data_IF_807631436862
#
_entry.id   IF_807631436862
#
_cell.length_a   1.000
_cell.length_b   1.000
_cell.length_c   1.000
_cell.angle_alpha   90.00
_cell.angle_beta   90.00
_cell.angle_gamma   90.00
#
_symmetry.space_group_name_H-M   'P 1'
#
loop_
_entity.id
_entity.type
_entity.pdbx_description
1 polymer ?
#
# COMPACT_ATOMS: atom_id res chain seq x y z
N UNK A 1 -40.37 56.68 -49.83
CA UNK A 1 -40.54 55.52 -49.54
C UNK A 1 -38.76 54.94 -48.85
N UNK A 2 -37.99 54.95 -48.32
CA UNK A 2 -37.03 54.25 -48.24
C UNK A 2 -37.79 53.06 -46.89
N UNK A 3 -37.24 51.68 -47.27
CA UNK A 3 -37.51 51.00 -45.94
C UNK A 3 -35.94 50.40 -45.49
N UNK A 4 -36.34 50.98 -43.62
CA UNK A 4 -35.16 51.13 -42.78
C UNK A 4 -34.93 49.14 -43.08
N UNK A 5 -34.14 48.44 -43.04
CA UNK A 5 -34.06 47.35 -42.29
C UNK A 5 -33.41 47.82 -41.50
N UNK A 6 -34.09 47.19 -39.60
CA UNK A 6 -34.29 47.53 -38.35
C UNK A 6 -33.69 45.97 -38.29
N UNK A 7 -32.30 45.59 -38.22
CA UNK A 7 -31.92 44.53 -37.73
C UNK A 7 -31.62 44.58 -36.26
N UNK A 8 -31.91 44.57 -35.39
CA UNK A 8 -32.04 44.96 -33.58
C UNK A 8 -30.53 43.78 -33.11
N UNK A 9 -29.40 44.44 -33.33
CA UNK A 9 -28.49 43.40 -32.55
C UNK A 9 -29.19 43.25 -30.70
N UNK A 10 -29.78 41.90 -30.81
CA UNK A 10 -30.10 41.29 -29.49
C UNK A 10 -28.88 40.34 -29.39
N UNK A 11 -27.79 40.51 -29.18
CA UNK A 11 -27.14 39.29 -28.98
C UNK A 11 -27.01 39.51 -26.84
N UNK A 12 -27.94 38.99 -26.53
CA UNK A 12 -28.04 38.12 -25.19
C UNK A 12 -27.60 37.22 -25.10
N UNK A 13 -25.76 37.27 -24.84
CA UNK A 13 -25.05 36.24 -24.76
C UNK A 13 -25.42 36.04 -23.05
N UNK A 14 -26.06 35.44 -22.37
CA UNK A 14 -26.57 34.85 -21.35
C UNK A 14 -25.23 33.89 -21.34
N UNK A 15 -23.86 34.13 -20.87
CA UNK A 15 -22.46 33.92 -20.14
C UNK A 15 -23.30 33.58 -18.64
N UNK A 16 -23.88 32.30 -18.43
CA UNK A 16 -23.92 32.02 -17.24
C UNK A 16 -22.54 32.44 -16.56
N UNK A 17 -22.30 32.60 -15.39
CA UNK A 17 -21.53 33.47 -14.38
C UNK A 17 -21.36 31.78 -13.55
N UNK A 18 -20.34 30.54 -14.71
CA UNK A 18 -20.20 29.33 -13.51
C UNK A 18 -18.22 29.86 -12.75
N UNK A 19 -18.58 30.11 -11.54
CA UNK A 19 -18.05 30.55 -10.55
C UNK A 19 -16.92 29.56 -10.84
N UNK A 20 -15.58 29.88 -11.71
CA UNK A 20 -14.45 29.34 -11.74
C UNK A 20 -13.95 28.65 -10.60
N UNK A 21 -14.05 27.32 -10.14
CA UNK A 21 -14.10 26.61 -9.39
C UNK A 21 -12.69 27.23 -8.61
N UNK A 22 -11.63 28.15 -7.85
CA UNK A 22 -10.48 28.39 -7.61
C UNK A 22 -9.48 27.33 -7.25
N UNK A 23 -8.44 26.80 -8.27
CA UNK A 23 -7.84 25.80 -8.11
C UNK A 23 -7.18 25.41 -6.53
N UNK A 24 -7.93 25.04 -6.02
CA UNK A 24 -7.42 24.41 -4.36
C UNK A 24 -6.26 24.00 -4.73
N UNK A 25 -5.01 24.33 -4.21
CA UNK A 25 -3.87 23.68 -4.29
C UNK A 25 -4.01 22.29 -3.26
N UNK A 26 -3.69 21.51 -4.19
CA UNK A 26 -3.74 20.08 -3.16
C UNK A 26 -2.66 20.05 -1.87
N UNK A 27 -3.89 20.05 -0.48
CA UNK A 27 -2.44 19.62 0.17
C UNK A 27 -2.37 18.28 0.63
N UNK A 28 -1.00 17.87 0.28
CA UNK A 28 -1.09 16.29 0.54
C UNK A 28 -0.33 15.86 1.95
N UNK A 29 -0.92 16.30 2.87
CA UNK A 29 -0.85 16.50 4.02
C UNK A 29 -0.71 15.11 4.56
N UNK A 30 -2.38 14.80 4.32
CA UNK A 30 -3.00 13.47 4.29
C UNK A 30 -1.98 12.03 3.41
N UNK A 31 -1.69 12.12 2.93
CA UNK A 31 -0.36 11.44 1.98
C UNK A 31 0.85 11.06 2.31
N UNK A 32 1.51 12.53 3.22
CA UNK A 32 2.36 12.41 3.92
C UNK A 32 2.18 11.92 5.30
N UNK A 33 0.90 12.08 5.62
CA UNK A 33 0.86 11.20 7.37
C UNK A 33 0.20 9.75 6.98
N UNK A 34 0.40 8.69 5.71
CA UNK A 34 -0.63 8.03 5.06
C UNK A 34 0.97 7.29 4.12
N UNK A 35 2.16 7.84 3.95
CA UNK A 35 3.04 7.08 3.20
C UNK A 35 3.03 5.50 2.98
N UNK A 36 2.45 5.09 1.54
CA UNK A 36 2.78 3.93 1.28
C UNK A 36 4.01 3.12 1.14
N UNK A 37 3.94 2.19 2.29
CA UNK A 37 5.38 0.93 2.35
C UNK A 37 5.05 0.24 1.44
N UNK A 38 6.53 0.18 0.93
CA UNK A 38 6.88 -1.06 -0.21
C UNK A 38 6.59 -2.24 0.51
N UNK A 39 6.27 -3.69 -0.01
CA UNK A 39 6.32 -4.97 0.49
C UNK A 39 7.19 -5.61 -0.95
N UNK A 40 7.75 -6.88 -0.70
CA UNK A 40 8.04 -7.88 -1.39
C UNK A 40 7.15 -8.92 -1.97
N UNK A 41 5.94 -8.73 -2.88
CA UNK A 41 5.24 -9.33 -2.91
C UNK A 41 4.58 -10.63 -4.06
N UNK A 42 4.70 -11.47 -3.48
CA UNK A 42 4.48 -12.25 -5.17
C UNK A 42 3.54 -11.76 -5.87
N UNK A 43 3.89 -11.59 -7.95
CA UNK A 43 3.04 -10.97 -8.79
C UNK A 43 1.38 -11.64 -8.69
N UNK A 44 1.29 -12.86 -8.34
CA UNK A 44 0.04 -13.40 -8.30
C UNK A 44 -0.90 -12.79 -7.28
N UNK A 45 -0.50 -13.16 -6.06
CA UNK A 45 -1.05 -12.46 -4.90
C UNK A 45 -1.63 -10.95 -4.87
N UNK A 46 -0.27 -10.13 -5.58
CA UNK A 46 -0.78 -8.88 -6.08
C UNK A 46 -1.91 -8.52 -7.05
N UNK A 47 -1.53 -9.09 -8.26
CA UNK A 47 -2.35 -9.06 -9.42
C UNK A 47 -3.70 -9.72 -9.01
N UNK A 48 -4.10 -10.58 -7.97
CA UNK A 48 -5.71 -11.26 -7.42
C UNK A 48 -5.86 -10.02 -6.70
N UNK A 49 -5.12 -9.07 -5.52
CA UNK A 49 -5.91 -8.23 -4.97
C UNK A 49 -6.32 -7.34 -5.78
N UNK A 50 -5.33 -6.76 -6.96
CA UNK A 50 -5.77 -5.58 -7.52
C UNK A 50 -7.21 -5.94 -8.58
N UNK A 51 -7.42 -7.47 -9.00
CA UNK A 51 -8.70 -7.99 -9.58
C UNK A 51 -9.46 -7.69 -8.58
N UNK A 52 -9.36 -8.05 -7.45
CA UNK A 52 -10.50 -8.06 -6.65
C UNK A 52 -10.99 -6.37 -6.14
N UNK A 53 -10.13 -5.82 -6.17
CA UNK A 53 -9.82 -4.22 -6.30
C UNK A 53 -11.43 -4.27 -6.92
N UNK A 54 -10.79 -3.96 -8.72
CA UNK A 54 -11.70 -3.69 -9.70
C UNK A 54 -13.09 -4.49 -9.79
N UNK A 55 -13.47 -5.77 -8.80
CA UNK A 55 -14.56 -6.42 -9.00
C UNK A 55 -15.12 -5.68 -7.88
N UNK A 56 -14.79 -4.94 -7.40
CA UNK A 56 -15.44 -4.50 -6.20
C UNK A 56 -15.82 -2.87 -6.27
N UNK A 57 -15.30 -2.60 -7.59
CA UNK A 57 -15.05 -1.28 -7.75
C UNK A 57 -14.30 -0.43 -6.76
N UNK A 58 -13.56 -0.83 -5.52
CA UNK A 58 -12.73 0.08 -4.81
C UNK A 58 -11.49 0.49 -4.93
N UNK A 59 -10.69 0.88 -4.10
CA UNK A 59 -9.63 0.86 -4.81
C UNK A 59 -8.70 0.20 -3.67
N UNK A 60 -7.06 -0.03 -4.15
CA UNK A 60 -6.65 -1.54 -3.75
C UNK A 60 -6.11 -1.09 -2.41
N UNK A 61 -6.02 0.00 -1.60
CA UNK A 61 -5.14 0.11 -0.61
C UNK A 61 -6.60 0.16 0.28
N UNK A 62 -7.66 0.39 0.62
CA UNK A 62 -8.67 0.57 1.46
C UNK A 62 -8.79 -1.48 1.50
N UNK A 63 -8.88 -1.90 0.54
CA UNK A 63 -9.26 -3.31 0.34
C UNK A 63 -8.47 -3.80 0.99
N UNK A 64 -6.80 -3.81 0.56
CA UNK A 64 -5.52 -4.38 1.63
C UNK A 64 -5.35 -4.40 2.99
N UNK A 65 -5.91 -3.23 3.77
CA UNK A 65 -6.36 -2.74 4.62
C UNK A 65 -7.66 -4.35 5.67
N UNK A 66 -9.10 -4.21 4.88
CA UNK A 66 -9.81 -4.55 5.07
C UNK A 66 -9.20 -6.45 5.17
N UNK A 67 -8.96 -6.96 3.91
CA UNK A 67 -8.17 -8.33 4.04
C UNK A 67 -6.92 -8.52 4.88
N UNK A 68 -6.23 -7.50 5.34
CA UNK A 68 -5.17 -7.76 6.70
C UNK A 68 -6.25 -7.18 7.89
N UNK A 69 -7.25 -6.71 8.10
CA UNK A 69 -7.69 -7.02 9.28
C UNK A 69 -8.53 -8.28 9.40
N UNK A 70 -9.23 -8.53 8.66
CA UNK A 70 -9.92 -10.24 8.36
C UNK A 70 -8.76 -11.17 9.03
N UNK A 71 -6.98 -11.18 8.01
CA UNK A 71 -6.32 -11.84 8.64
C UNK A 71 -6.21 -12.14 9.96
N UNK A 72 -5.37 -10.80 10.18
CA UNK A 72 -5.21 -10.64 11.84
C UNK A 72 -6.08 -11.19 12.82
N UNK A 73 -7.76 -10.90 12.80
CA UNK A 73 -8.54 -11.11 13.35
C UNK A 73 -8.68 -13.16 13.48
N UNK A 74 -8.51 -13.39 12.25
CA UNK A 74 -8.40 -15.54 12.27
C UNK A 74 -6.79 -15.73 12.43
N UNK A 75 -6.11 -15.02 12.64
CA UNK A 75 -4.53 -15.52 13.18
C UNK A 75 -4.51 -15.39 15.14
N UNK A 76 -5.43 -14.04 15.40
CA UNK A 76 -5.50 -13.61 17.05
C UNK A 76 -6.56 -15.23 17.68
N UNK A 77 -7.40 -15.50 16.98
CA UNK A 77 -8.30 -16.84 16.87
C UNK A 77 -7.79 -17.84 16.62
N UNK A 78 -6.70 -17.91 16.01
CA UNK A 78 -6.17 -19.32 16.01
C UNK A 78 -6.22 -19.87 14.94
N UNK A 79 -7.45 -19.33 14.06
CA UNK A 79 -7.63 -20.43 13.19
C UNK A 79 -6.48 -19.67 11.32
N UNK A 80 -6.04 -19.64 11.36
CA UNK A 80 -4.90 -19.15 10.95
C UNK A 80 -3.47 -19.43 11.36
N UNK A 81 -2.96 -20.44 11.37
CA UNK A 81 -1.52 -20.47 12.08
C UNK A 81 -0.57 -20.94 11.14
N UNK A 82 0.87 -19.61 11.37
CA UNK A 82 2.21 -20.57 10.68
C UNK A 82 2.54 -21.00 10.98
N UNK A 83 3.11 -22.34 10.05
CA UNK A 83 4.05 -23.45 10.26
C UNK A 83 5.22 -22.63 9.21
N UNK A 84 6.49 -21.94 10.15
CA UNK A 84 7.44 -21.80 9.69
C UNK A 84 8.77 -22.24 9.24
N UNK A 85 8.55 -22.97 7.95
CA UNK A 85 9.66 -24.08 7.50
C UNK A 85 11.00 -23.04 7.44
N UNK A 86 11.56 -23.56 8.45
CA UNK A 86 13.58 -22.98 8.47
C UNK A 86 13.80 -23.54 6.82
N UNK A 87 14.32 -22.56 5.87
CA UNK A 87 14.93 -22.62 4.81
C UNK A 87 16.28 -22.75 5.54
N UNK A 88 17.04 -23.66 5.45
CA UNK A 88 18.20 -24.04 5.78
C UNK A 88 19.52 -23.22 5.13
N UNK A 89 18.72 -22.68 4.01
CA UNK A 89 19.44 -21.71 3.19
C UNK A 89 19.93 -20.24 3.99
N UNK A 90 18.92 -19.88 4.42
CA UNK A 90 18.30 -18.72 5.21
C UNK A 90 18.88 -18.32 6.50
N UNK A 91 19.81 -19.08 7.32
CA UNK A 91 20.32 -18.61 8.57
C UNK A 91 20.84 -17.04 8.39
N UNK A 92 19.72 -16.65 9.24
CA UNK A 92 20.54 -15.41 9.74
C UNK A 92 21.60 -15.33 11.64
N UNK A 93 22.83 -15.28 11.04
CA UNK A 93 24.05 -15.49 11.47
C UNK A 93 23.93 -13.84 12.85
N UNK A 94 23.87 -14.30 14.18
CA UNK A 94 24.04 -13.33 14.86
C UNK A 94 25.69 -13.01 15.27
N UNK A 95 26.55 -11.86 14.32
CA UNK A 95 27.66 -11.96 15.13
C UNK A 95 28.03 -11.90 16.58
N UNK A 96 28.60 -12.35 17.46
CA UNK A 96 28.84 -12.29 18.60
C UNK A 96 30.90 -12.02 18.70
N UNK A 97 30.67 -10.93 19.80
CA UNK A 97 31.97 -10.57 19.50
C UNK A 97 32.97 -11.50 20.76
N UNK A 98 34.40 -11.55 20.79
CA UNK A 98 34.84 -12.30 21.53
C UNK A 98 36.17 -11.11 21.75
N UNK A 99 36.61 -10.65 22.84
CA UNK A 99 38.18 -10.12 23.20
C UNK A 99 39.44 -11.06 22.88
N UNK A 100 39.78 -10.94 21.68
CA UNK A 100 41.05 -11.85 21.33
C UNK A 100 42.39 -10.98 21.20
N UNK A 101 43.50 -11.26 21.48
CA UNK A 101 44.78 -11.21 22.14
C UNK A 101 45.55 -11.10 20.39
N UNK A 102 44.86 -11.19 19.20
CA UNK A 102 45.56 -11.63 17.94
C UNK A 102 46.03 -10.80 17.06
N UNK A 103 47.15 -10.27 16.08
CA UNK A 103 47.00 -10.08 15.33
C UNK A 103 46.63 -8.87 14.94
N UNK A 104 46.44 -7.62 14.56
CA UNK A 104 44.83 -6.67 13.84
C UNK A 104 45.25 -7.43 12.45
N UNK A 105 43.70 -7.45 11.96
CA UNK A 105 43.73 -7.74 10.67
C UNK A 105 43.42 -7.01 9.96
N UNK A 106 44.28 -6.71 8.87
CA UNK A 106 44.23 -5.41 7.75
C UNK A 106 42.96 -5.34 7.00
N UNK A 107 41.99 -4.76 7.38
CA UNK A 107 40.54 -4.64 6.24
C UNK A 107 40.77 -4.47 5.15
N UNK A 108 40.81 -5.03 4.04
CA UNK A 108 41.11 -4.66 2.69
C UNK A 108 40.62 -3.63 2.45
N UNK A 109 40.37 -2.07 1.99
CA UNK A 109 39.79 -1.58 1.51
C UNK A 109 39.25 -2.16 0.56
N UNK A 110 37.56 -1.82 0.53
CA UNK A 110 36.61 -2.49 -0.53
C UNK A 110 37.09 -1.74 -2.06
N UNK A 111 37.38 -2.59 -2.92
CA UNK A 111 37.41 -1.81 -4.29
C UNK A 111 36.17 -1.82 -4.60
N UNK A 112 35.75 0.02 -5.50
CA UNK A 112 34.56 0.33 -5.44
C UNK A 112 34.43 -0.26 -6.95
N UNK A 113 33.78 -1.59 -7.41
CA UNK A 113 33.42 -1.92 -8.44
C UNK A 113 32.92 -1.18 -8.60
N UNK A 114 33.56 -0.42 -10.18
CA UNK A 114 32.80 0.42 -11.52
C UNK A 114 31.95 -0.40 -11.93
N UNK A 115 30.27 -0.19 -12.14
CA UNK A 115 29.65 -0.84 -12.34
C UNK A 115 29.49 -0.99 -13.97
N UNK A 116 30.34 -2.33 -14.14
CA UNK A 116 30.39 -2.33 -15.47
C UNK A 116 28.58 -3.57 -15.71
N UNK A 117 27.81 -2.54 -16.35
CA UNK A 117 26.58 -3.90 -16.63
C UNK A 117 27.10 -4.95 -17.15
N UNK A 118 27.41 -5.89 -16.51
CA UNK A 118 27.13 -7.59 -17.33
C UNK A 118 26.39 -8.38 -16.57
N UNK A 119 25.29 -8.80 -17.90
CA UNK A 119 24.03 -9.59 -17.57
C UNK A 119 24.38 -10.46 -16.22
N UNK A 120 24.27 -10.79 -15.24
CA UNK A 120 23.94 -11.92 -14.20
C UNK A 120 22.64 -11.90 -14.43
N UNK A 121 21.88 -12.80 -14.35
CA UNK A 121 20.44 -13.03 -14.21
C UNK A 121 20.28 -13.13 -12.16
N UNK A 122 20.43 -11.80 -12.34
CA UNK A 122 19.70 -11.73 -11.05
C UNK A 122 18.20 -11.89 -10.99
N UNK A 123 17.70 -12.86 -10.93
CA UNK A 123 16.13 -13.14 -10.79
C UNK A 123 15.54 -11.77 -10.97
N UNK A 124 15.25 -10.75 -12.12
CA UNK A 124 14.67 -9.25 -11.52
C UNK A 124 13.83 -9.11 -10.61
N UNK A 125 14.33 -8.42 -9.41
CA UNK A 125 13.24 -8.20 -8.61
C UNK A 125 11.70 -7.35 -9.01
N UNK A 126 12.35 -6.42 -10.53
CA UNK A 126 11.30 -5.99 -10.79
C UNK A 126 10.15 -6.59 -11.19
N UNK A 127 9.01 -5.84 -10.76
CA UNK A 127 7.36 -6.18 -10.45
C UNK A 127 7.08 -7.50 -9.64
N UNK A 128 8.47 -7.65 -8.45
CA UNK A 128 7.75 -8.24 -7.15
C UNK A 128 7.61 -7.77 -6.17
N UNK A 129 7.40 -6.35 -6.36
CA UNK A 129 7.36 -5.76 -5.04
C UNK A 129 5.74 -4.61 -5.54
N UNK A 130 4.92 -4.47 -4.14
CA UNK A 130 3.54 -3.46 -4.32
C UNK A 130 3.66 -2.63 -3.13
N UNK A 131 3.02 -1.86 -3.37
CA UNK A 131 3.28 -0.76 -2.07
C UNK A 131 1.62 -0.24 -1.77
N UNK A 132 1.40 -0.78 -0.04
CA UNK A 132 0.46 -0.85 -0.01
C UNK A 132 0.42 0.45 1.36
N UNK A 133 -0.62 1.23 1.60
CA UNK A 133 -1.19 2.11 2.38
C UNK A 133 -1.99 1.49 4.06
N UNK A 134 -1.28 0.86 4.37
CA UNK A 134 -1.58 -0.05 5.53
C UNK A 134 -1.96 0.93 7.03
N UNK A 135 -1.47 1.88 6.91
CA UNK A 135 -0.90 2.73 7.96
C UNK A 135 0.06 2.33 9.09
N UNK A 136 0.77 2.87 9.97
CA UNK A 136 1.78 2.77 10.74
C UNK A 136 1.01 1.53 12.18
N UNK A 137 0.01 1.68 12.52
CA UNK A 137 -0.46 0.35 13.33
C UNK A 137 -0.38 -1.11 12.90
N UNK A 138 -1.32 -0.96 11.60
CA UNK A 138 -1.09 -2.00 11.24
C UNK A 138 0.19 -2.59 10.91
N UNK A 139 0.95 -2.04 10.41
CA UNK A 139 2.05 -2.38 10.33
C UNK A 139 3.11 -2.79 11.14
N UNK A 140 3.09 -2.08 12.11
CA UNK A 140 3.52 -2.17 13.40
C UNK A 140 3.24 -4.07 14.11
N UNK A 141 1.64 -4.20 13.62
CA UNK A 141 1.20 -5.63 13.78
C UNK A 141 1.76 -6.54 13.43
N UNK A 142 1.96 -5.93 11.78
CA UNK A 142 2.80 -6.81 10.60
C UNK A 142 4.19 -7.43 11.42
N UNK A 143 4.51 -6.35 11.74
CA UNK A 143 6.21 -6.08 12.82
C UNK A 143 6.33 -7.17 13.06
N UNK A 144 5.68 -7.07 14.48
CA UNK A 144 5.48 -7.98 16.06
C UNK A 144 5.00 -9.37 15.23
N UNK A 145 4.42 -9.56 14.15
CA UNK A 145 3.70 -11.11 14.18
C UNK A 145 4.88 -11.63 13.32
N UNK A 146 5.59 -10.81 12.26
CA UNK A 146 6.74 -11.17 11.70
C UNK A 146 8.27 -11.83 12.73
N UNK A 147 8.38 -11.11 13.48
CA UNK A 147 9.28 -11.33 14.42
C UNK A 147 9.26 -12.03 15.16
N UNK A 148 7.63 -12.70 15.77
CA UNK A 148 7.30 -13.64 16.13
C UNK A 148 7.74 -15.05 15.71
N UNK A 149 7.38 -15.33 14.60
CA UNK A 149 7.64 -16.47 13.65
C UNK A 149 8.99 -16.53 12.89
N UNK A 150 9.75 -15.58 13.37
CA UNK A 150 11.14 -15.25 12.28
C UNK A 150 11.51 -15.08 10.94
N UNK A 151 9.95 -15.07 10.55
CA UNK A 151 9.73 -14.58 8.97
C UNK A 151 9.68 -13.14 8.11
N UNK A 152 10.26 -12.93 7.11
CA UNK A 152 10.00 -11.63 6.17
C UNK A 152 8.57 -11.24 6.38
N UNK A 153 8.38 -9.71 6.52
CA UNK A 153 7.22 -9.15 6.86
C UNK A 153 6.45 -9.38 5.39
N UNK A 154 7.33 -9.61 4.40
CA UNK A 154 6.00 -9.75 2.78
C UNK A 154 5.92 -11.33 2.99
N UNK A 155 6.37 -12.12 3.12
CA UNK A 155 6.13 -13.57 3.51
C UNK A 155 4.47 -13.23 4.18
N UNK A 156 4.66 -13.49 5.68
CA UNK A 156 3.56 -13.01 6.45
C UNK A 156 2.44 -12.51 5.92
N UNK A 157 2.69 -10.84 5.35
CA UNK A 157 1.17 -10.30 4.21
C UNK A 157 0.88 -11.39 3.04
N UNK A 158 1.80 -12.08 2.48
CA UNK A 158 1.49 -12.87 1.13
C UNK A 158 0.39 -13.66 1.73
N UNK A 159 0.89 -14.22 2.81
CA UNK A 159 0.06 -15.42 3.47
C UNK A 159 -1.44 -14.90 4.30
N UNK A 160 -1.02 -13.81 4.58
CA UNK A 160 -2.49 -12.65 5.24
C UNK A 160 -3.50 -12.72 3.76
N UNK A 161 -2.66 -12.25 2.92
CA UNK A 161 -4.24 -11.75 1.39
C UNK A 161 -4.24 -13.45 1.02
N UNK A 162 -3.67 -14.39 0.69
CA UNK A 162 -4.15 -15.42 0.10
C UNK A 162 -5.00 -16.18 0.86
N UNK A 163 -4.53 -16.08 2.18
CA UNK A 163 -5.74 -16.74 3.26
C UNK A 163 -7.51 -15.92 3.08
N UNK A 164 -7.09 -14.62 2.81
CA UNK A 164 -8.74 -13.60 2.95
C UNK A 164 -9.03 -13.81 1.68
N UNK A 165 -8.13 -13.71 0.87
CA UNK A 165 -8.88 -14.15 -0.73
C UNK A 165 -9.36 -15.20 -0.74
N UNK A 166 -8.83 -16.60 -0.13
CA UNK A 166 -9.72 -17.61 -0.77
C UNK A 166 -10.74 -17.70 0.31
N UNK A 167 -10.86 -16.86 2.05
CA UNK A 167 -12.15 -16.90 2.48
C UNK A 167 -13.18 -15.98 1.99
N UNK A 168 -12.64 -14.99 1.01
CA UNK A 168 -13.70 -14.29 0.25
C UNK A 168 -14.33 -15.62 -0.66
N UNK A 169 -13.35 -15.85 -1.63
CA UNK A 169 -13.93 -17.04 -2.52
C UNK A 169 -14.73 -18.22 -1.91
N UNK A 170 -14.51 -18.44 -0.73
CA UNK A 170 -15.62 -19.82 -0.17
C UNK A 170 -16.47 -18.67 -0.12
N UNK A 171 -16.62 -17.54 0.60
CA UNK A 171 -17.88 -16.80 1.00
C UNK A 171 -17.92 -16.70 2.48
N UNK A 172 -16.78 -17.13 3.19
CA UNK A 172 -16.75 -16.96 4.32
C UNK A 172 -16.44 -15.41 4.90
N UNK A 173 -15.82 -14.73 3.89
CA UNK A 173 -15.71 -13.30 4.14
C UNK A 173 -16.41 -12.48 2.70
N UNK A 174 -17.28 -11.61 3.53
CA UNK A 174 -18.32 -10.67 2.29
C UNK A 174 -18.00 -9.27 2.86
N UNK A 175 -17.25 -8.45 1.78
CA UNK A 175 -16.73 -7.37 2.10
C UNK A 175 -17.92 -6.52 1.47
N UNK A 176 -18.49 -5.05 2.44
CA UNK A 176 -20.04 -4.53 2.62
C UNK A 176 -19.09 -2.71 2.11
N UNK A 177 -19.98 -1.87 1.68
CA UNK A 177 -19.65 -1.03 1.50
C UNK A 177 -20.41 -0.29 2.79
N UNK A 178 -19.58 0.76 3.48
CA UNK A 178 -20.42 1.41 3.91
C UNK A 178 -20.29 2.54 4.09
N UNK A 179 -20.83 3.56 3.68
CA UNK A 179 -20.78 5.30 3.38
C UNK A 179 -19.91 5.52 4.99
N UNK A 180 -18.66 6.18 4.69
CA UNK A 180 -18.33 7.40 5.62
C UNK A 180 -19.37 8.33 6.00
N UNK A 181 -19.98 8.79 6.70
CA UNK A 181 -21.08 9.67 6.76
C UNK A 181 -19.57 10.58 7.82
N UNK A 182 -18.92 11.86 6.93
CA UNK A 182 -18.43 12.55 7.84
C UNK A 182 -19.55 13.62 7.95
N UNK A 183 -19.75 13.75 9.80
CA UNK A 183 -20.17 14.63 10.83
C UNK A 183 -19.54 16.02 10.05
N UNK A 184 -20.35 17.26 9.24
CA UNK A 184 -19.83 18.03 9.22
C UNK A 184 -19.83 18.94 10.25
N UNK A 185 -18.99 19.35 11.00
CA UNK A 185 -19.40 20.28 11.87
C UNK A 185 -19.00 21.35 11.79
N UNK A 186 -20.07 22.30 11.38
CA UNK A 186 -20.30 23.75 11.11
C UNK A 186 -20.21 24.68 12.26
N UNK A 187 -18.84 24.99 12.62
CA UNK A 187 -18.47 25.87 13.84
C UNK A 187 -18.79 26.96 13.04
N UNK A 188 -19.89 28.19 13.51
CA UNK A 188 -19.84 29.48 13.01
C UNK A 188 -21.12 29.49 12.71
N UNK A 189 -22.14 29.53 13.56
CA UNK A 189 -23.78 30.53 13.91
C UNK A 189 -23.78 30.87 15.00
N UNK A 190 -23.19 31.96 15.85
CA UNK A 190 -22.92 32.76 17.00
C UNK A 190 -24.37 34.08 16.55
N UNK A 191 -24.96 33.88 16.79
CA UNK A 191 -26.31 35.21 16.64
C UNK A 191 -25.50 36.92 17.09
#
# INVERSE_FOLDING_TARGET
MPGRNAYSATNTTVAHDLVVAQKRKPTRNWEKSNPARRYLIPVEVRDEVAALAEALMENVDPLACVLFDYAETCHTRGTLKFKPRLNPKRRKHTLVWEEADTEPIQIQTRRHRSVKHTDTPFRSLKGQTAAYRLGADRHARLKAIADAYNLPLADVLSAFFRHSIQAFRDGKLKIRREPVVMQMQIQGWSE
#
